data_IF_909342090839
#
_entry.id   IF_909342090839
#
_cell.length_a   1.000
_cell.length_b   1.000
_cell.length_c   1.000
_cell.angle_alpha   90.00
_cell.angle_beta   90.00
_cell.angle_gamma   90.00
#
_symmetry.space_group_name_H-M   'P 1'
#
loop_
_entity.id
_entity.type
_entity.pdbx_description
1 polymer ?
#
# COMPACT_ATOMS: atom_id res chain seq x y z
N UNK A 1 2.55 16.96 11.15
CA UNK A 1 3.08 17.91 9.69
C UNK A 1 2.67 16.87 8.51
N UNK A 2 2.34 17.68 7.44
CA UNK A 2 2.01 16.48 6.18
C UNK A 2 3.39 16.39 5.65
N UNK A 3 3.49 15.57 4.93
CA UNK A 3 4.26 15.19 4.08
C UNK A 3 4.90 16.37 2.44
N UNK A 4 5.85 16.58 2.33
CA UNK A 4 5.24 17.49 0.84
C UNK A 4 5.68 16.40 0.35
N UNK A 5 4.41 16.23 -1.13
CA UNK A 5 4.28 15.35 -2.23
C UNK A 5 4.69 16.00 -3.43
N UNK A 6 5.66 15.77 -4.21
CA UNK A 6 5.63 16.10 -5.78
C UNK A 6 4.72 15.30 -6.49
N UNK A 7 3.58 16.24 -7.29
CA UNK A 7 2.79 15.61 -7.85
C UNK A 7 2.96 15.46 -9.74
N UNK A 8 3.32 14.76 -10.13
CA UNK A 8 3.54 14.90 -12.04
C UNK A 8 2.42 13.90 -12.41
N UNK A 9 2.03 14.32 -13.66
CA UNK A 9 1.19 14.58 -14.36
C UNK A 9 1.64 14.09 -15.72
N UNK A 10 1.67 13.52 -16.53
CA UNK A 10 2.87 13.26 -17.57
C UNK A 10 1.69 13.35 -19.02
N UNK A 11 1.81 13.12 -20.29
CA UNK A 11 1.31 13.86 -21.61
C UNK A 11 -0.25 12.66 -21.41
N UNK A 12 -0.22 11.27 -21.21
CA UNK A 12 -1.51 10.52 -21.02
C UNK A 12 -1.96 10.39 -20.20
N UNK A 13 -1.92 11.66 -19.05
CA UNK A 13 -2.65 11.56 -17.75
C UNK A 13 -2.44 10.27 -16.72
N UNK A 14 -1.16 10.03 -16.56
CA UNK A 14 -1.03 9.19 -15.48
C UNK A 14 -0.35 10.00 -14.51
N UNK A 15 -0.19 9.32 -13.58
CA UNK A 15 -0.23 10.70 -11.92
C UNK A 15 0.73 9.85 -11.41
N UNK A 16 1.80 10.74 -11.30
CA UNK A 16 2.95 10.11 -10.26
C UNK A 16 3.17 10.95 -8.72
N UNK A 17 2.97 10.34 -7.49
CA UNK A 17 3.23 10.98 -6.23
C UNK A 17 4.94 10.48 -5.93
N UNK A 18 5.98 11.68 -5.63
CA UNK A 18 6.78 11.38 -4.79
C UNK A 18 7.09 12.03 -3.72
N UNK A 19 8.13 11.30 -2.81
CA UNK A 19 8.42 12.37 -1.53
C UNK A 19 9.80 13.25 -1.93
N UNK A 20 9.82 14.35 -0.93
CA UNK A 20 11.05 15.00 -0.94
C UNK A 20 12.54 14.21 -1.36
N UNK A 21 12.58 12.57 -1.52
CA UNK A 21 13.76 11.91 -1.45
C UNK A 21 13.99 11.31 -3.84
N UNK A 22 12.49 11.48 -3.99
CA UNK A 22 12.43 11.25 -5.10
C UNK A 22 11.47 9.94 -5.13
N UNK A 23 10.80 8.88 -4.30
CA UNK A 23 10.62 7.95 -4.21
C UNK A 23 9.14 7.71 -4.23
N UNK A 24 8.50 6.93 -4.93
CA UNK A 24 7.25 7.11 -4.88
C UNK A 24 6.43 7.20 -3.38
N UNK A 25 5.85 7.41 -3.39
CA UNK A 25 5.24 7.95 -2.01
C UNK A 25 3.91 8.51 -1.98
N UNK A 26 3.22 7.83 -1.28
CA UNK A 26 1.66 8.30 -1.13
C UNK A 26 1.04 7.84 0.05
N UNK A 27 0.16 8.62 1.28
CA UNK A 27 0.02 7.62 2.35
C UNK A 27 -1.70 7.51 2.38
N UNK A 28 -1.90 8.62 1.58
CA UNK A 28 -3.95 8.81 1.76
C UNK A 28 -4.19 7.85 0.24
N UNK A 29 -3.48 7.36 -0.62
CA UNK A 29 -4.31 6.71 -2.07
C UNK A 29 -3.29 6.42 -2.60
N UNK A 30 -2.99 5.84 -3.77
CA UNK A 30 -1.75 5.45 -4.52
C UNK A 30 -1.27 6.66 -4.58
N UNK A 31 0.16 5.61 -4.96
CA UNK A 31 1.62 6.96 -5.34
C UNK A 31 1.27 7.02 -6.92
N UNK A 32 0.84 5.97 -7.57
CA UNK A 32 0.40 6.15 -9.09
C UNK A 32 -0.77 5.64 -9.42
N UNK A 33 -1.42 6.34 -10.36
CA UNK A 33 -2.19 6.12 -11.10
C UNK A 33 -2.34 6.35 -12.37
N UNK A 34 -2.66 5.29 -13.05
CA UNK A 34 -2.13 5.08 -14.66
C UNK A 34 -3.77 5.44 -15.25
N UNK A 35 -3.38 6.02 -16.30
CA UNK A 35 -4.79 6.57 -17.00
C UNK A 35 -5.64 5.55 -17.20
N UNK A 36 -4.97 4.32 -17.45
CA UNK A 36 -6.08 2.72 -17.65
C UNK A 36 -6.80 2.42 -16.75
N UNK A 37 -6.53 2.94 -15.39
CA UNK A 37 -6.88 2.57 -13.98
C UNK A 37 -6.31 1.51 -13.32
N UNK A 38 -4.88 1.59 -13.73
CA UNK A 38 -3.80 1.45 -13.00
C UNK A 38 -3.53 1.67 -11.56
N UNK A 39 -3.69 1.67 -10.37
CA UNK A 39 -3.51 1.73 -9.26
C UNK A 39 -2.28 0.84 -8.43
N UNK A 40 -1.29 1.95 -7.77
CA UNK A 40 0.02 1.39 -7.32
C UNK A 40 0.15 2.22 -5.77
N UNK A 41 -0.05 1.45 -5.32
CA UNK A 41 0.35 2.19 -3.28
C UNK A 41 1.54 1.83 -2.79
N UNK A 42 2.46 2.91 -3.17
CA UNK A 42 3.99 2.93 -2.66
C UNK A 42 4.40 3.86 -1.27
N UNK A 43 5.15 3.38 -0.27
CA UNK A 43 5.63 4.39 0.29
C UNK A 43 7.13 4.33 0.73
N UNK A 44 8.14 4.85 1.05
CA UNK A 44 9.24 5.71 0.13
C UNK A 44 9.91 4.27 -0.76
N UNK A 45 9.22 3.93 -1.64
CA UNK A 45 9.41 3.41 -2.73
C UNK A 45 9.44 1.85 -2.86
N UNK A 46 8.34 1.78 -1.75
CA UNK A 46 7.85 0.10 -1.27
C UNK A 46 6.54 -0.19 -1.63
N UNK A 47 6.06 -1.31 -2.68
CA UNK A 47 4.78 -1.70 -2.69
C UNK A 47 4.84 -1.74 -1.50
N UNK A 48 3.47 -0.72 -0.75
CA UNK A 48 2.75 -1.22 0.71
C UNK A 48 1.19 -0.45 0.51
N UNK A 49 0.27 -1.46 0.93
CA UNK A 49 -0.93 -1.06 1.43
C UNK A 49 -1.38 -2.14 2.66
N UNK A 50 -2.32 -1.73 3.32
CA UNK A 50 -2.81 -2.38 4.88
C UNK A 50 -4.29 -2.48 4.44
N UNK A 51 -4.79 -1.63 3.59
CA UNK A 51 -6.47 -1.70 3.86
C UNK A 51 -6.78 -2.10 2.31
N UNK A 52 -6.01 -2.72 1.78
CA UNK A 52 -6.13 -3.60 0.32
C UNK A 52 -5.41 -4.05 -0.56
N UNK A 53 -5.15 -4.10 -1.63
CA UNK A 53 -4.28 -4.66 -2.82
C UNK A 53 -3.15 -3.56 -3.30
N UNK A 54 -1.79 -3.76 -3.16
CA UNK A 54 -0.75 -2.49 -3.13
C UNK A 54 -0.96 -2.08 -4.78
N UNK A 55 -1.37 -3.27 -5.73
CA UNK A 55 -1.15 -3.23 -6.79
C UNK A 55 -2.95 -3.29 -7.24
N UNK A 56 -3.15 -2.60 -8.32
CA UNK A 56 -4.41 -3.18 -8.93
C UNK A 56 -4.62 -2.75 -10.49
N UNK A 57 -4.44 -3.50 -11.24
CA UNK A 57 -4.12 -3.37 -12.40
C UNK A 57 -5.55 -2.74 -13.05
N UNK A 58 -6.02 -1.58 -14.42
CA UNK A 58 -6.85 -1.24 -14.65
C UNK A 58 -8.15 -2.54 -14.44
N UNK A 59 -7.89 -3.33 -15.60
CA UNK A 59 -8.70 -4.27 -15.74
C UNK A 59 -8.24 -5.57 -15.19
N UNK A 60 -7.13 -6.14 -14.86
CA UNK A 60 -6.68 -7.14 -14.48
C UNK A 60 -6.48 -7.48 -13.06
N UNK A 61 -5.65 -8.31 -12.05
CA UNK A 61 -5.38 -9.05 -11.41
C UNK A 61 -4.79 -7.77 -10.27
N UNK A 62 -4.56 -8.44 -9.27
CA UNK A 62 -4.58 -7.72 -7.80
C UNK A 62 -3.66 -8.57 -7.38
N UNK A 63 -2.61 -7.40 -6.65
CA UNK A 63 -1.84 -7.95 -5.87
C UNK A 63 -1.31 -7.21 -4.78
N UNK A 64 -0.60 -8.07 -3.09
CA UNK A 64 -0.99 -7.68 -1.81
C UNK A 64 0.49 -7.61 -2.12
N UNK A 65 0.73 -6.49 -1.37
CA UNK A 65 2.24 -5.88 -0.94
C UNK A 65 2.51 -5.14 0.45
N UNK A 66 3.25 -5.66 1.34
CA UNK A 66 3.00 -4.86 2.86
C UNK A 66 5.47 -4.55 2.46
N UNK A 67 5.12 -3.05 2.63
CA UNK A 67 6.51 -2.91 2.65
C UNK A 67 7.87 -3.35 1.49
N UNK A 68 7.16 -3.80 0.71
CA UNK A 68 7.96 -4.43 -0.60
C UNK A 68 8.10 -5.89 -0.87
N UNK A 69 7.29 -6.78 0.07
CA UNK A 69 6.85 -7.73 0.20
C UNK A 69 5.88 -8.41 -0.48
N UNK A 70 6.09 -9.01 -1.17
CA UNK A 70 4.70 -9.53 -1.86
C UNK A 70 4.36 -10.96 -1.27
N UNK A 71 2.57 -11.39 -1.25
CA UNK A 71 1.84 -12.16 -0.35
C UNK A 71 1.11 -12.15 -1.61
N UNK A 72 0.93 -14.27 -1.79
CA UNK A 72 0.34 -14.59 -3.17
C UNK A 72 -0.69 -14.45 -3.03
N UNK A 73 -1.27 -14.51 -1.84
CA UNK A 73 -2.99 -14.34 -1.45
C UNK A 73 -3.45 -13.11 -0.55
N UNK A 74 -4.90 -13.13 -0.71
CA UNK A 74 -5.57 -11.67 0.14
C UNK A 74 -5.23 -12.64 1.83
N UNK A 75 -5.37 -14.19 1.81
CA UNK A 75 -5.44 -14.58 2.97
C UNK A 75 -3.93 -14.49 3.93
N UNK A 76 -2.77 -14.60 3.35
CA UNK A 76 -1.66 -14.52 3.99
C UNK A 76 -1.38 -13.10 4.37
N UNK A 77 -1.90 -12.09 2.83
CA UNK A 77 -1.45 -10.58 3.62
C UNK A 77 -2.03 -10.37 4.74
N UNK A 78 -3.70 -10.76 4.68
CA UNK A 78 -4.62 -10.45 6.03
C UNK A 78 -3.20 -10.61 7.40
N UNK A 79 -3.23 -12.03 7.40
CA UNK A 79 -2.01 -12.69 8.31
C UNK A 79 -1.27 -11.74 9.03
N UNK A 80 -0.11 -10.78 7.65
CA UNK A 80 0.84 -10.25 7.68
C UNK A 80 0.20 -8.69 7.97
N UNK A 81 -0.57 -8.17 7.64
CA UNK A 81 -1.04 -6.63 8.22
C UNK A 81 -1.20 -6.31 10.04
N UNK A 82 -1.89 -7.63 10.13
CA UNK A 82 -2.50 -7.83 11.58
C UNK A 82 -1.80 -8.77 12.29
N UNK A 83 -1.66 -8.81 13.62
CA UNK A 83 -1.85 -10.02 14.17
C UNK A 83 -2.79 -10.75 13.65
N UNK A 84 -2.71 -12.17 13.83
CA UNK A 84 -3.40 -13.12 14.02
C UNK A 84 -4.60 -12.87 15.58
N UNK A 85 -6.00 -13.18 15.40
CA UNK A 85 -6.84 -13.38 15.86
C UNK A 85 -6.18 -13.73 17.23
N UNK A 86 -5.53 -14.95 17.16
CA UNK A 86 -4.87 -15.49 18.14
C UNK A 86 -3.51 -15.14 19.06
N UNK A 87 -2.93 -14.39 18.45
CA UNK A 87 -1.95 -13.09 18.97
C UNK A 87 -2.48 -11.77 19.41
N UNK A 88 -3.45 -11.74 18.61
CA UNK A 88 -4.33 -10.50 19.29
C UNK A 88 -4.63 -11.01 20.78
N UNK A 89 -5.31 -11.72 20.60
CA UNK A 89 -5.86 -12.16 22.45
C UNK A 89 -4.59 -12.80 23.09
N UNK A 90 -3.72 -12.63 22.94
CA UNK A 90 -1.96 -12.90 23.52
C UNK A 90 -2.07 -11.86 23.96
N UNK A 91 -2.02 -10.97 23.08
CA UNK A 91 -1.56 -9.56 23.08
C UNK A 91 -2.76 -8.80 24.28
N UNK A 92 -3.91 -9.36 24.14
CA UNK A 92 -5.05 -8.38 25.24
C UNK A 92 -4.87 -9.36 26.20
N UNK A 93 -4.36 -10.24 26.38
CA UNK A 93 -4.36 -11.39 27.74
C UNK A 93 -4.05 -10.44 28.81
N UNK A 94 -3.27 -9.95 28.76
CA UNK A 94 -2.52 -9.78 29.85
C UNK A 94 -3.10 -8.03 30.45
N UNK A 95 -4.08 -8.02 29.78
CA UNK A 95 -4.98 -6.43 30.02
C UNK A 95 -6.16 -7.23 30.98
N UNK A 96 -6.48 -7.72 30.77
CA UNK A 96 -7.91 -8.54 31.62
C UNK A 96 -7.26 -9.34 32.76
N UNK A 97 -5.96 -9.34 33.54
CA UNK A 97 -5.80 -10.18 34.42
C UNK A 97 -5.44 -8.96 35.83
#
# INVERSE_FOLDING_TARGET
MSEELIREVDEYGNVTYYNKEGKLHRLDGPAYEGSNGTKVWCQNGKRHRLDGPAVEWGDGPKFWWIEGKYYRTEEEWLDARCPSIEEAREMFKDLHT
#
